data_IF_283345528933
#
_entry.id   IF_283345528933
#
_cell.length_a   1.000
_cell.length_b   1.000
_cell.length_c   1.000
_cell.angle_alpha   90.00
_cell.angle_beta   90.00
_cell.angle_gamma   90.00
#
_symmetry.space_group_name_H-M   'P 1'
#
loop_
_entity.id
_entity.type
_entity.pdbx_description
1 polymer ?
#
# COMPACT_ATOMS: atom_id res chain seq x y z
N UNK A 1 -51.08 -39.69 -45.80
CA UNK A 1 -51.63 -40.34 -46.78
C UNK A 1 -50.22 -41.20 -47.11
N UNK A 2 -50.55 -42.48 -47.06
CA UNK A 2 -50.88 -43.55 -47.93
C UNK A 2 -49.40 -44.26 -48.41
N UNK A 3 -49.17 -45.66 -47.50
CA UNK A 3 -49.11 -46.47 -47.45
C UNK A 3 -49.48 -47.24 -48.67
N UNK A 4 -48.36 -47.98 -49.25
CA UNK A 4 -48.58 -48.83 -50.49
C UNK A 4 -46.81 -49.20 -50.09
N UNK A 5 -45.84 -50.46 -49.92
CA UNK A 5 -46.58 -51.77 -49.09
C UNK A 5 -44.95 -52.28 -48.75
N UNK A 6 -44.71 -52.96 -47.59
CA UNK A 6 -43.65 -53.89 -47.27
C UNK A 6 -44.65 -55.23 -47.21
N UNK A 7 -44.59 -56.00 -48.27
CA UNK A 7 -45.71 -57.29 -48.90
C UNK A 7 -44.64 -58.42 -47.66
N UNK A 8 -45.38 -58.79 -46.25
CA UNK A 8 -45.51 -59.53 -45.15
C UNK A 8 -46.37 -60.71 -45.13
N UNK A 9 -47.05 -60.90 -46.27
CA UNK A 9 -48.18 -61.65 -46.59
C UNK A 9 -47.82 -62.75 -47.75
N UNK A 10 -48.38 -63.62 -47.76
CA UNK A 10 -48.60 -64.80 -49.22
C UNK A 10 -49.60 -64.28 -50.01
N UNK A 11 -49.54 -63.85 -51.00
CA UNK A 11 -50.33 -62.92 -51.79
C UNK A 11 -50.64 -64.40 -52.89
N UNK A 12 -52.08 -64.03 -53.13
CA UNK A 12 -52.65 -65.01 -54.45
C UNK A 12 -52.13 -65.11 -55.58
N UNK A 13 -52.13 -65.91 -56.42
CA UNK A 13 -51.54 -65.86 -57.55
C UNK A 13 -52.18 -64.20 -58.37
N UNK A 14 -53.43 -63.64 -58.18
CA UNK A 14 -53.24 -62.87 -59.64
C UNK A 14 -53.08 -61.78 -58.25
N UNK A 15 -52.71 -61.56 -57.36
CA UNK A 15 -52.00 -60.46 -56.44
C UNK A 15 -50.43 -60.55 -57.49
N UNK A 16 -50.04 -61.44 -56.80
CA UNK A 16 -48.58 -61.62 -57.41
C UNK A 16 -48.34 -61.40 -58.34
N UNK A 17 -49.29 -61.78 -59.59
CA UNK A 17 -49.40 -61.29 -61.18
C UNK A 17 -49.30 -60.16 -61.29
N UNK A 18 -50.17 -59.36 -61.04
CA UNK A 18 -50.50 -57.45 -60.68
C UNK A 18 -49.29 -56.80 -59.97
N UNK A 19 -48.41 -57.10 -58.70
CA UNK A 19 -47.66 -56.67 -58.27
C UNK A 19 -45.91 -56.82 -59.31
N UNK A 20 -46.24 -57.92 -59.95
CA UNK A 20 -44.57 -58.47 -60.84
C UNK A 20 -45.21 -57.32 -62.19
N UNK A 21 -45.94 -57.23 -62.62
CA UNK A 21 -46.14 -56.05 -63.70
C UNK A 21 -46.15 -55.36 -62.87
N UNK A 22 -46.62 -53.97 -62.08
CA UNK A 22 -46.37 -53.26 -61.43
C UNK A 22 -44.68 -52.97 -61.17
N UNK A 23 -44.18 -53.76 -60.96
CA UNK A 23 -42.78 -53.61 -60.31
C UNK A 23 -41.88 -53.91 -61.96
N UNK A 24 -42.45 -54.60 -62.78
CA UNK A 24 -41.76 -54.63 -64.74
C UNK A 24 -42.33 -52.62 -65.13
N UNK A 25 -43.21 -52.28 -64.95
CA UNK A 25 -43.40 -51.12 -65.23
C UNK A 25 -42.50 -50.21 -64.52
N UNK A 26 -42.37 -50.22 -63.12
CA UNK A 26 -41.35 -49.51 -62.43
C UNK A 26 -40.26 -49.53 -62.48
N UNK A 27 -39.86 -51.02 -63.05
CA UNK A 27 -38.42 -50.92 -64.07
C UNK A 27 -37.76 -50.23 -64.98
N UNK A 28 -39.08 -50.23 -66.07
CA UNK A 28 -38.95 -49.92 -67.41
C UNK A 28 -39.24 -48.56 -67.36
N UNK A 29 -39.61 -47.66 -66.32
CA UNK A 29 -39.50 -46.26 -66.14
C UNK A 29 -38.06 -45.86 -65.63
N UNK A 30 -37.72 -46.74 -64.60
CA UNK A 30 -36.25 -46.14 -64.00
C UNK A 30 -35.30 -46.52 -65.49
N UNK A 31 -35.47 -47.72 -66.09
CA UNK A 31 -34.64 -48.18 -67.26
C UNK A 31 -34.25 -46.92 -67.80
N UNK A 32 -36.10 -46.05 -68.80
CA UNK A 32 -35.64 -45.06 -69.17
C UNK A 32 -35.37 -43.88 -68.84
N UNK A 33 -35.02 -43.55 -67.34
CA UNK A 33 -34.50 -42.25 -66.50
C UNK A 33 -33.16 -42.78 -66.76
N UNK A 34 -33.02 -43.99 -66.17
CA UNK A 34 -31.20 -44.27 -66.39
C UNK A 34 -30.73 -44.27 -68.24
N UNK A 35 -31.70 -44.37 -68.89
CA UNK A 35 -32.00 -43.80 -70.11
C UNK A 35 -31.27 -42.41 -70.38
N UNK A 36 -32.31 -41.73 -70.47
CA UNK A 36 -32.54 -40.45 -70.66
C UNK A 36 -31.02 -39.90 -70.07
N UNK A 37 -30.44 -40.19 -68.57
CA UNK A 37 -29.82 -39.52 -67.42
C UNK A 37 -28.46 -39.74 -68.28
N UNK A 38 -27.92 -41.48 -69.45
CA UNK A 38 -26.75 -41.76 -69.67
C UNK A 38 -27.19 -40.92 -71.30
N UNK A 39 -28.06 -40.37 -71.97
CA UNK A 39 -28.27 -39.56 -72.95
C UNK A 39 -27.66 -38.18 -72.65
N UNK A 40 -28.10 -37.73 -71.48
CA UNK A 40 -28.07 -36.40 -70.82
C UNK A 40 -26.09 -36.30 -70.86
N UNK A 41 -26.03 -37.20 -70.11
CA UNK A 41 -24.13 -37.24 -69.61
C UNK A 41 -23.71 -37.39 -71.46
N UNK A 42 -23.59 -38.28 -71.70
CA UNK A 42 -23.21 -37.86 -73.35
C UNK A 42 -23.26 -37.35 -73.93
N UNK A 43 -24.37 -36.67 -74.31
CA UNK A 43 -24.71 -34.87 -75.44
C UNK A 43 -24.03 -34.17 -74.40
N UNK A 44 -23.60 -34.00 -72.99
CA UNK A 44 -22.93 -33.13 -72.53
C UNK A 44 -21.34 -33.17 -72.70
N UNK A 45 -20.82 -34.99 -73.22
CA UNK A 45 -19.53 -34.86 -73.10
C UNK A 45 -19.11 -34.85 -74.13
N UNK A 46 -20.42 -34.96 -75.63
CA UNK A 46 -20.17 -34.52 -76.84
C UNK A 46 -19.88 -33.28 -76.61
N UNK A 47 -20.86 -32.31 -76.28
CA UNK A 47 -20.72 -30.65 -76.69
C UNK A 47 -19.63 -30.21 -75.63
N UNK A 48 -19.10 -31.06 -74.48
CA UNK A 48 -17.39 -30.65 -74.42
C UNK A 48 -16.32 -31.01 -74.69
N UNK A 49 -16.63 -32.29 -75.74
CA UNK A 49 -15.79 -32.80 -76.67
C UNK A 49 -15.08 -31.93 -77.79
N UNK A 50 -14.86 -30.70 -77.55
CA UNK A 50 -13.71 -30.01 -78.21
C UNK A 50 -12.36 -30.49 -77.45
N UNK A 51 -11.62 -30.85 -78.08
CA UNK A 51 -10.41 -31.21 -78.11
C UNK A 51 -9.73 -29.97 -77.29
N UNK A 52 -9.88 -28.91 -77.38
CA UNK A 52 -9.65 -28.10 -76.30
C UNK A 52 -10.03 -27.79 -75.34
N UNK A 53 -11.03 -27.95 -75.41
CA UNK A 53 -11.57 -27.89 -73.70
C UNK A 53 -11.06 -29.30 -72.85
N UNK A 54 -11.23 -30.34 -73.32
CA UNK A 54 -10.42 -31.12 -72.57
C UNK A 54 -8.86 -31.17 -72.34
N UNK A 55 -8.22 -30.53 -73.24
CA UNK A 55 -6.82 -29.77 -72.78
C UNK A 55 -6.70 -28.96 -71.75
N UNK A 56 -7.76 -27.72 -71.71
CA UNK A 56 -7.89 -27.15 -70.89
C UNK A 56 -7.99 -27.46 -69.93
N UNK A 57 -8.91 -28.60 -69.30
CA UNK A 57 -9.47 -29.29 -68.27
C UNK A 57 -8.19 -29.73 -67.37
N UNK A 58 -7.39 -30.11 -68.50
CA UNK A 58 -6.10 -31.25 -68.03
C UNK A 58 -5.36 -30.37 -67.28
N UNK A 59 -4.86 -29.34 -68.20
CA UNK A 59 -3.95 -28.37 -67.54
C UNK A 59 -4.77 -27.44 -66.46
N UNK A 60 -5.90 -27.42 -66.08
CA UNK A 60 -6.57 -26.85 -64.77
C UNK A 60 -6.06 -27.96 -63.54
N UNK A 61 -6.72 -29.04 -63.93
CA UNK A 61 -6.28 -29.92 -63.27
C UNK A 61 -4.81 -30.23 -62.69
N UNK A 62 -4.45 -30.32 -63.06
CA UNK A 62 -2.68 -30.17 -63.00
C UNK A 62 -2.09 -28.96 -62.12
N UNK A 63 -2.52 -27.87 -62.48
CA UNK A 63 -2.61 -26.27 -61.63
C UNK A 63 -3.22 -26.78 -60.24
N UNK A 64 -4.74 -26.92 -59.69
CA UNK A 64 -5.19 -27.85 -58.90
C UNK A 64 -4.36 -28.22 -58.06
N UNK A 65 -3.81 -29.58 -58.68
CA UNK A 65 -2.98 -30.62 -57.73
C UNK A 65 -2.00 -29.69 -57.52
N UNK A 66 -1.01 -29.50 -58.02
CA UNK A 66 0.13 -28.43 -58.08
C UNK A 66 -0.08 -27.53 -56.40
N UNK A 67 -0.95 -26.86 -56.87
CA UNK A 67 -1.68 -26.05 -55.93
C UNK A 67 -1.53 -26.91 -54.51
N UNK A 68 -2.67 -27.56 -54.33
CA UNK A 68 -2.71 -28.54 -53.40
C UNK A 68 -1.52 -29.29 -52.89
N UNK A 69 -0.75 -29.67 -53.63
CA UNK A 69 0.46 -30.17 -52.92
C UNK A 69 0.82 -29.05 -52.04
N UNK A 70 1.10 -27.91 -52.83
CA UNK A 70 2.10 -26.86 -52.13
C UNK A 70 1.12 -26.33 -50.75
N UNK A 71 -0.17 -26.47 -51.02
CA UNK A 71 -0.87 -25.85 -49.81
C UNK A 71 -0.42 -27.18 -48.61
N UNK A 72 -0.90 -28.42 -49.27
CA UNK A 72 0.11 -29.15 -47.97
C UNK A 72 1.49 -29.24 -47.29
N UNK A 73 2.06 -28.90 -48.01
CA UNK A 73 3.63 -28.71 -47.91
C UNK A 73 3.38 -27.63 -46.81
N UNK A 74 2.83 -26.72 -46.67
CA UNK A 74 2.72 -25.30 -46.05
C UNK A 74 2.06 -26.07 -44.93
N UNK A 75 0.89 -26.54 -44.40
CA UNK A 75 -0.04 -27.20 -43.76
C UNK A 75 1.49 -27.84 -42.47
N UNK A 76 1.89 -28.45 -43.18
CA UNK A 76 3.18 -29.50 -42.48
C UNK A 76 3.81 -28.25 -41.94
N UNK A 77 4.53 -27.42 -42.65
CA UNK A 77 5.48 -26.68 -42.07
C UNK A 77 4.67 -25.92 -41.00
N UNK A 78 3.44 -25.41 -40.81
CA UNK A 78 3.11 -24.85 -39.99
C UNK A 78 2.86 -25.60 -38.72
N UNK A 79 2.46 -26.52 -39.26
CA UNK A 79 2.35 -27.86 -37.91
C UNK A 79 3.24 -28.03 -37.09
N UNK A 80 4.93 -28.10 -37.84
CA UNK A 80 5.82 -28.30 -37.11
C UNK A 80 6.34 -26.94 -36.44
N UNK A 81 6.62 -26.08 -37.04
CA UNK A 81 6.43 -24.56 -36.10
C UNK A 81 5.80 -24.35 -35.57
N UNK A 82 4.08 -25.01 -35.41
CA UNK A 82 3.89 -24.79 -34.18
C UNK A 82 4.05 -25.78 -33.05
N UNK A 83 4.06 -26.85 -33.38
CA UNK A 83 4.48 -27.92 -31.96
C UNK A 83 6.16 -27.42 -31.57
N UNK A 84 7.50 -26.82 -32.47
CA UNK A 84 7.98 -26.24 -31.69
C UNK A 84 7.62 -24.78 -30.75
N UNK A 85 6.94 -23.97 -30.97
CA UNK A 85 6.70 -23.26 -30.58
C UNK A 85 5.93 -23.32 -29.21
N UNK A 86 4.98 -24.31 -29.44
CA UNK A 86 4.64 -25.00 -27.94
C UNK A 86 5.25 -25.13 -26.96
N UNK A 87 6.43 -26.24 -27.42
CA UNK A 87 7.61 -26.46 -26.75
C UNK A 87 8.56 -26.34 -26.02
N UNK A 88 8.60 -24.41 -26.88
CA UNK A 88 9.31 -23.28 -26.17
C UNK A 88 8.25 -22.39 -25.03
N UNK A 89 7.07 -21.84 -25.62
CA UNK A 89 6.13 -21.67 -24.28
C UNK A 89 6.02 -22.72 -23.36
N UNK A 90 6.30 -23.82 -23.36
CA UNK A 90 6.25 -24.66 -22.18
C UNK A 90 7.33 -24.12 -21.46
N UNK A 91 8.28 -24.66 -21.89
CA UNK A 91 9.72 -24.20 -21.16
C UNK A 91 9.96 -22.70 -20.99
N UNK A 92 9.25 -21.33 -21.27
CA UNK A 92 9.38 -20.22 -21.01
C UNK A 92 8.29 -20.48 -19.55
N UNK A 93 7.29 -20.82 -19.68
CA UNK A 93 5.83 -20.83 -18.15
C UNK A 93 6.94 -21.42 -17.14
N UNK A 94 7.28 -22.83 -17.09
CA UNK A 94 8.51 -22.95 -16.09
C UNK A 94 9.34 -22.18 -15.30
N UNK A 95 10.31 -21.52 -16.48
CA UNK A 95 11.12 -20.30 -16.19
C UNK A 95 10.48 -19.36 -15.34
N UNK A 96 9.12 -19.19 -15.91
CA UNK A 96 8.13 -17.58 -15.20
C UNK A 96 8.18 -18.29 -13.91
N UNK A 97 7.57 -19.21 -13.53
CA UNK A 97 7.25 -20.05 -12.53
C UNK A 97 8.61 -20.11 -11.46
N UNK A 98 9.43 -20.34 -11.90
CA UNK A 98 10.99 -20.10 -10.73
C UNK A 98 11.04 -18.61 -10.51
N UNK A 99 11.27 -17.76 -11.57
CA UNK A 99 10.88 -16.24 -11.27
C UNK A 99 10.21 -16.15 -10.79
N UNK A 100 8.92 -16.29 -10.80
CA UNK A 100 8.08 -15.82 -9.37
C UNK A 100 8.30 -16.01 -8.13
N UNK A 101 8.71 -17.40 -7.89
CA UNK A 101 8.86 -18.31 -6.60
C UNK A 101 10.33 -17.13 -6.04
N UNK A 102 11.23 -16.91 -6.87
CA UNK A 102 12.41 -16.21 -6.11
C UNK A 102 12.13 -14.78 -5.99
N UNK A 103 11.16 -14.28 -6.80
CA UNK A 103 10.29 -12.49 -6.52
C UNK A 103 9.91 -12.96 -5.35
N UNK A 104 8.60 -13.43 -4.72
CA UNK A 104 8.00 -13.90 -3.33
C UNK A 104 9.08 -14.00 -2.56
N UNK A 105 10.17 -14.75 -2.43
CA UNK A 105 11.04 -14.91 -1.56
C UNK A 105 11.66 -13.63 -1.55
N UNK A 106 12.53 -12.99 -2.37
CA UNK A 106 13.18 -11.66 -2.21
C UNK A 106 11.61 -10.49 -1.72
N UNK A 107 10.83 -10.54 -1.89
CA UNK A 107 9.79 -9.49 -1.31
C UNK A 107 9.48 -9.78 -0.26
N UNK A 108 9.26 -10.96 0.70
CA UNK A 108 9.45 -11.48 2.09
C UNK A 108 10.71 -11.01 2.49
N UNK A 109 11.93 -11.04 2.05
CA UNK A 109 13.10 -10.63 3.05
C UNK A 109 13.17 -9.43 2.64
N UNK A 110 12.38 -8.36 1.63
CA UNK A 110 12.86 -6.89 1.64
C UNK A 110 12.01 -6.56 2.60
N UNK A 111 10.56 -6.96 2.88
CA UNK A 111 9.53 -6.44 3.92
C UNK A 111 9.65 -7.00 5.09
N UNK A 112 10.58 -7.88 5.69
CA UNK A 112 11.49 -8.28 6.70
C UNK A 112 12.22 -7.02 7.28
N UNK A 113 13.19 -6.67 5.76
CA UNK A 113 14.07 -5.60 6.09
C UNK A 113 13.73 -4.33 6.56
N UNK A 114 12.41 -4.12 5.64
CA UNK A 114 12.10 -2.94 5.65
C UNK A 114 11.69 -2.69 7.24
N UNK A 115 10.53 -3.61 7.45
CA UNK A 115 10.05 -3.81 8.96
C UNK A 115 11.12 -3.25 10.09
N UNK A 116 12.32 -4.50 10.01
CA UNK A 116 13.43 -3.80 10.75
C UNK A 116 13.83 -2.07 10.98
N UNK A 117 13.89 -1.75 9.78
CA UNK A 117 14.66 -0.75 9.71
C UNK A 117 13.71 0.60 10.03
N UNK A 118 12.41 0.69 10.43
CA UNK A 118 11.55 1.07 10.61
C UNK A 118 11.03 1.08 12.15
N UNK A 119 11.36 -0.15 12.83
CA UNK A 119 11.57 -0.68 14.10
C UNK A 119 12.94 0.31 14.93
N UNK A 120 13.84 0.08 14.37
CA UNK A 120 15.54 1.15 14.34
C UNK A 120 15.14 2.75 14.71
N UNK A 121 13.90 2.86 13.42
CA UNK A 121 14.50 4.48 13.52
C UNK A 121 13.53 4.65 14.14
N UNK A 122 12.37 4.64 14.70
CA UNK A 122 11.30 4.66 15.42
C UNK A 122 12.09 4.56 16.81
N UNK A 123 12.90 3.66 17.40
CA UNK A 123 13.38 3.89 18.42
C UNK A 123 14.59 4.82 18.59
N UNK A 124 14.97 5.20 17.50
CA UNK A 124 15.81 6.49 17.65
C UNK A 124 15.62 8.22 17.52
N UNK A 125 14.45 8.12 16.98
CA UNK A 125 13.29 8.74 17.58
C UNK A 125 13.06 9.66 18.62
N UNK A 126 12.64 7.76 19.64
CA UNK A 126 12.07 7.84 20.51
C UNK A 126 13.08 8.41 21.68
N UNK A 127 14.96 7.97 21.24
CA UNK A 127 15.55 8.23 22.36
C UNK A 127 15.99 9.60 22.12
N UNK A 128 15.86 10.17 20.63
CA UNK A 128 16.27 11.72 20.29
C UNK A 128 14.71 12.91 21.17
N UNK A 129 13.50 12.21 21.10
CA UNK A 129 12.82 13.14 21.65
C UNK A 129 13.03 12.88 23.37
N UNK A 130 13.52 11.69 23.89
CA UNK A 130 13.68 11.36 25.33
C UNK A 130 15.17 12.57 25.54
N UNK A 131 16.34 12.56 25.09
CA UNK A 131 17.47 13.82 24.78
C UNK A 131 16.67 15.18 24.81
N UNK A 132 16.42 15.59 24.09
CA UNK A 132 15.69 16.57 23.86
C UNK A 132 14.92 17.28 24.97
N UNK A 133 14.00 16.12 26.01
CA UNK A 133 13.12 16.66 26.84
C UNK A 133 13.77 16.89 27.74
N UNK A 134 15.01 15.84 27.98
CA UNK A 134 16.14 15.99 29.47
C UNK A 134 16.86 17.39 29.33
N UNK A 135 17.33 17.09 28.35
CA UNK A 135 17.72 18.67 27.93
C UNK A 135 17.18 19.86 28.17
N UNK A 136 16.01 19.88 27.77
CA UNK A 136 15.36 21.41 28.25
C UNK A 136 14.84 21.23 29.59
N UNK A 137 14.67 20.38 30.19
CA UNK A 137 14.70 20.25 31.86
C UNK A 137 15.55 20.21 32.60
N UNK A 138 16.94 19.82 31.96
CA UNK A 138 18.42 20.70 32.53
C UNK A 138 18.62 22.21 32.38
N UNK A 139 18.49 22.72 31.44
CA UNK A 139 18.05 24.08 31.16
C UNK A 139 17.31 24.52 31.11
N UNK A 140 16.40 24.38 32.08
CA UNK A 140 14.90 25.12 32.75
C UNK A 140 15.71 24.54 34.16
N UNK A 141 16.65 23.75 34.60
CA UNK A 141 17.02 23.39 36.18
C UNK A 141 18.06 24.33 36.22
N UNK A 142 19.26 24.80 34.99
CA UNK A 142 19.66 26.02 35.03
C UNK A 142 19.37 27.11 35.32
N UNK A 143 18.63 27.51 34.30
CA UNK A 143 18.06 28.47 34.33
C UNK A 143 16.74 29.37 36.20
N UNK A 144 16.96 28.18 36.79
CA UNK A 144 16.07 28.48 38.05
C UNK A 144 17.13 28.10 39.18
N UNK A 145 17.35 29.38 39.65
CA UNK A 145 18.25 30.18 40.62
C UNK A 145 17.70 30.18 41.74
N UNK A 146 17.87 28.92 42.89
CA UNK A 146 16.52 29.26 43.69
C UNK A 146 16.39 30.26 44.45
N UNK A 147 17.50 31.21 44.49
CA UNK A 147 18.14 32.39 45.50
C UNK A 147 16.72 33.07 44.70
N UNK A 148 17.22 33.66 43.68
CA UNK A 148 16.59 34.67 42.60
C UNK A 148 14.45 34.23 43.01
N UNK A 149 14.11 33.03 43.01
CA UNK A 149 13.23 32.11 42.31
C UNK A 149 12.38 32.65 44.42
N UNK A 150 13.68 32.14 45.42
CA UNK A 150 12.91 32.15 46.87
C UNK A 150 12.96 33.77 47.24
N UNK A 151 13.90 34.83 46.90
CA UNK A 151 14.03 35.74 47.04
C UNK A 151 13.99 36.77 45.84
N UNK A 152 12.88 37.01 45.12
CA UNK A 152 12.36 37.89 44.18
C UNK A 152 12.78 39.45 44.48
N UNK A 153 13.88 40.21 44.38
CA UNK A 153 14.16 41.42 44.32
C UNK A 153 14.01 42.09 43.18
N UNK A 154 13.04 43.09 42.80
CA UNK A 154 12.74 43.60 41.98
C UNK A 154 12.20 45.49 42.05
N UNK A 155 11.91 46.18 41.09
CA UNK A 155 11.17 47.48 41.42
C UNK A 155 9.78 47.50 40.98
N UNK A 156 8.95 48.35 41.51
CA UNK A 156 7.84 48.55 41.25
C UNK A 156 7.64 50.01 41.30
N UNK A 157 7.68 50.86 40.22
CA UNK A 157 8.09 52.65 40.38
C UNK A 157 9.25 52.86 40.66
N UNK A 158 8.93 53.51 41.94
CA UNK A 158 9.52 54.57 43.04
C UNK A 158 10.46 53.70 43.90
N UNK A 159 9.81 51.92 44.45
CA UNK A 159 9.95 51.12 45.29
C UNK A 159 11.18 50.10 44.90
N UNK A 160 11.82 49.70 45.50
CA UNK A 160 12.40 48.08 45.70
C UNK A 160 11.02 47.43 46.37
N UNK A 161 11.30 46.17 45.21
CA UNK A 161 10.33 45.03 46.36
C UNK A 161 11.22 44.10 46.40
N UNK A 162 10.54 42.62 47.59
CA UNK A 162 10.97 41.83 47.64
C UNK A 162 9.91 40.68 47.74
N UNK A 163 9.98 39.68 47.25
CA UNK A 163 9.05 38.69 47.02
C UNK A 163 7.53 39.37 46.79
N UNK A 164 7.37 40.60 45.68
CA UNK A 164 6.19 41.38 46.15
C UNK A 164 5.87 42.79 46.94
N UNK A 165 7.20 42.21 48.39
CA UNK A 165 6.47 43.42 49.27
C UNK A 165 7.04 44.65 48.87
N UNK A 166 6.58 46.01 48.82
CA UNK A 166 7.49 47.31 48.86
C UNK A 166 7.78 47.76 50.02
N UNK A 167 9.49 47.92 49.90
CA UNK A 167 10.04 48.60 50.71
C UNK A 167 10.33 50.04 50.42
N UNK A 168 9.43 50.89 51.18
CA UNK A 168 9.41 51.96 51.56
C UNK A 168 8.31 52.71 51.36
N UNK A 169 8.04 54.28 51.87
CA UNK A 169 7.01 55.22 51.92
C UNK A 169 6.83 56.11 51.24
N UNK A 170 6.52 56.78 50.24
CA UNK A 170 6.55 58.09 49.46
C UNK A 170 4.63 58.80 50.21
N UNK A 171 5.33 60.15 50.03
CA UNK A 171 4.08 60.67 50.30
C UNK A 171 2.53 60.58 49.72
N UNK A 172 2.89 60.52 48.32
CA UNK A 172 1.79 60.09 47.58
C UNK A 172 1.39 59.06 47.47
N UNK A 173 2.16 57.77 48.10
CA UNK A 173 1.78 56.59 48.10
C UNK A 173 1.68 55.32 49.41
N UNK A 174 0.82 55.99 50.79
CA UNK A 174 1.40 54.93 51.90
C UNK A 174 1.37 54.05 51.57
N UNK A 175 2.31 53.10 52.34
CA UNK A 175 2.07 51.32 52.16
C UNK A 175 2.22 51.33 53.53
N UNK A 176 1.42 50.21 54.00
CA UNK A 176 0.94 49.91 55.06
C UNK A 176 2.28 49.16 55.87
N UNK A 177 2.37 49.60 57.20
CA UNK A 177 3.98 49.19 58.08
C UNK A 177 3.67 47.63 58.08
N UNK A 178 2.64 46.92 58.09
CA UNK A 178 2.75 45.52 57.99
C UNK A 178 3.37 45.14 56.69
N UNK A 179 3.84 45.69 55.72
CA UNK A 179 4.02 45.20 54.23
C UNK A 179 5.71 45.72 54.02
N UNK A 180 5.32 46.92 54.72
CA UNK A 180 7.12 47.03 55.03
C UNK A 180 7.56 46.20 56.22
N UNK A 181 7.39 46.10 57.04
CA UNK A 181 7.98 44.81 58.37
C UNK A 181 8.11 43.66 57.62
N UNK A 182 7.09 42.99 56.61
CA UNK A 182 6.84 41.74 56.21
C UNK A 182 8.41 41.84 54.72
N UNK A 183 8.50 43.17 54.13
CA UNK A 183 9.61 43.42 53.27
C UNK A 183 11.13 43.09 54.16
N UNK A 184 11.30 43.77 54.89
CA UNK A 184 12.53 43.51 56.12
C UNK A 184 12.35 42.15 56.86
N UNK A 185 11.76 41.66 56.97
CA UNK A 185 11.62 39.92 57.55
C UNK A 185 12.28 39.04 56.36
N UNK A 186 11.47 39.62 54.61
CA UNK A 186 12.48 38.92 54.03
C UNK A 186 13.76 39.10 53.78
N UNK A 187 13.82 40.52 53.50
CA UNK A 187 15.74 40.76 53.62
C UNK A 187 16.38 40.36 54.54
N UNK A 188 16.07 40.03 55.54
CA UNK A 188 16.94 39.75 56.95
C UNK A 188 17.10 38.14 57.04
N UNK A 189 15.86 37.44 55.97
CA UNK A 189 15.86 36.25 55.88
C UNK A 189 16.88 35.62 54.91
N UNK A 190 17.07 36.61 53.89
CA UNK A 190 18.15 36.41 52.47
C UNK A 190 19.28 36.76 53.35
N UNK A 191 19.58 37.80 54.01
CA UNK A 191 20.72 38.03 54.52
C UNK A 191 21.28 36.93 55.47
N UNK A 192 20.67 36.23 56.38
CA UNK A 192 20.90 35.25 57.12
C UNK A 192 21.27 33.85 56.20
N UNK A 193 20.32 33.81 55.37
CA UNK A 193 20.52 32.72 54.50
C UNK A 193 21.55 32.67 53.24
N UNK A 194 22.21 34.10 53.17
CA UNK A 194 23.63 33.68 52.48
C UNK A 194 24.57 33.70 53.50
N UNK A 195 24.52 34.38 55.16
CA UNK A 195 25.59 34.20 55.87
C UNK A 195 25.92 32.61 55.85
N UNK A 196 25.17 31.96 56.06
CA UNK A 196 24.95 30.25 56.62
C UNK A 196 25.86 29.71 55.01
N UNK A 197 25.34 30.15 53.76
CA UNK A 197 25.99 29.57 52.65
C UNK A 197 27.77 29.31 52.54
N UNK A 198 27.68 31.09 53.00
CA UNK A 198 28.56 31.51 53.03
C UNK A 198 30.35 31.33 54.32
N UNK A 199 29.34 30.54 55.46
CA UNK A 199 29.64 30.21 56.78
C UNK A 199 30.40 31.54 57.10
N UNK A 200 29.77 32.52 56.93
CA UNK A 200 30.12 33.81 57.64
C UNK A 200 29.42 33.91 58.39
N UNK A 201 30.11 33.67 59.72
CA UNK A 201 29.74 34.77 61.36
C UNK A 201 29.80 36.35 61.21
N UNK A 202 28.40 36.85 61.75
CA UNK A 202 28.86 37.88 61.82
C UNK A 202 29.56 38.18 63.38
N UNK A 203 30.21 39.18 63.39
CA UNK A 203 31.18 39.49 64.49
C UNK A 203 30.05 40.08 65.78
N UNK A 204 29.47 41.45 65.40
CA UNK A 204 28.77 42.55 66.05
C UNK A 204 27.15 42.20 66.55
N UNK A 205 26.79 41.63 65.40
CA UNK A 205 25.33 41.54 65.13
C UNK A 205 25.02 39.99 64.87
N UNK A 206 23.80 39.79 65.73
CA UNK A 206 22.95 38.34 65.26
C UNK A 206 21.63 38.78 64.63
N UNK A 207 21.14 38.41 63.50
CA UNK A 207 20.57 38.73 63.09
C UNK A 207 19.12 36.92 63.23
N UNK A 208 18.02 37.55 63.62
CA UNK A 208 16.93 36.67 63.84
C UNK A 208 16.05 36.90 63.27
N UNK A 209 15.53 35.88 61.87
CA UNK A 209 14.77 36.43 61.37
C UNK A 209 12.98 35.73 61.81
N UNK A 210 12.22 36.68 62.07
CA UNK A 210 10.69 36.18 62.54
C UNK A 210 9.73 36.37 61.92
N UNK A 211 9.67 36.71 60.48
CA UNK A 211 8.59 36.92 59.87
C UNK A 211 8.84 38.22 59.74
N UNK A 212 7.38 39.02 59.83
CA UNK A 212 7.26 40.70 60.01
C UNK A 212 8.04 41.25 61.34
N UNK A 213 8.57 40.15 62.18
CA UNK A 213 8.81 41.29 63.50
C UNK A 213 10.33 40.38 63.67
N UNK A 214 11.15 40.96 62.46
CA UNK A 214 12.73 40.37 62.95
C UNK A 214 13.46 41.13 63.75
N UNK A 215 14.77 40.55 64.55
CA UNK A 215 15.19 41.34 65.44
C UNK A 215 16.78 40.96 65.21
N UNK A 216 17.66 42.03 65.35
CA UNK A 216 18.79 42.50 65.46
C UNK A 216 19.17 42.26 67.03
N UNK A 217 20.24 41.38 67.66
CA UNK A 217 21.08 41.41 68.71
C UNK A 217 22.31 41.75 69.17
N UNK A 218 22.64 42.81 69.80
CA UNK A 218 24.59 43.19 69.51
C UNK A 218 25.10 41.43 70.15
N UNK A 219 26.02 41.02 70.23
CA UNK A 219 26.36 39.79 70.80
C UNK A 219 27.02 40.03 71.79
N UNK A 220 27.64 41.53 72.35
CA UNK A 220 28.60 42.38 73.37
C UNK A 220 27.71 42.79 74.17
N UNK A 221 26.67 43.47 74.28
CA UNK A 221 25.53 44.06 74.99
C UNK A 221 24.34 43.47 75.47
N UNK A 222 24.12 42.55 74.59
CA UNK A 222 22.59 41.87 74.37
C UNK A 222 21.42 42.70 74.14
N UNK A 223 21.44 43.82 73.60
CA UNK A 223 20.70 45.23 72.95
C UNK A 223 19.57 44.23 71.91
N UNK A 224 18.75 44.53 72.18
CA UNK A 224 17.64 43.93 70.62
C UNK A 224 16.92 45.37 69.95
N UNK A 225 17.52 44.88 69.12
CA UNK A 225 17.17 46.07 68.24
C UNK A 225 15.78 45.45 67.46
N UNK A 226 14.96 45.72 66.78
CA UNK A 226 13.07 45.48 66.46
C UNK A 226 13.47 46.31 64.56
N UNK A 227 13.16 45.49 63.76
CA UNK A 227 13.11 45.72 62.59
C UNK A 227 12.04 46.18 61.66
#
# INVERSE_FOLDING_TARGET
>A
MSSMGEVDHPLCKECSDQLVESLEDDLLDAEQELNYYREFLARSQEEDADPRDSALEREELQKLRFEEAGLQQRVFQLETDREIASQELASLTVQQAEVDRDSEVYWKEYSEFQRQLREFLEEHDCIEMRLQNASASLSRLNKTNIYNDTFHIWFEGHFGTINGFRLGRLQNSPVDWAEINAAWGQTALLLQSMAERLKFTFNKYRIVPLGSYTRIENVEDETRFEL
#
